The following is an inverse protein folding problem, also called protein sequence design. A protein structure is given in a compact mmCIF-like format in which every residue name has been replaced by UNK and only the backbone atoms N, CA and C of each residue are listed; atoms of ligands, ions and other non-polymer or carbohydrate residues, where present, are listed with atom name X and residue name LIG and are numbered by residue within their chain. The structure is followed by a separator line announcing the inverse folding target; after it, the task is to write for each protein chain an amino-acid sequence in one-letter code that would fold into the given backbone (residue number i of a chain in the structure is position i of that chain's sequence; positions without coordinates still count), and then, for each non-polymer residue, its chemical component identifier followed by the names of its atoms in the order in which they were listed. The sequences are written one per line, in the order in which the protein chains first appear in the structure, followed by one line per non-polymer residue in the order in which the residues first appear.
data_IF_721101665842
#
_entry.id   IF_721101665842
#
_cell.length_a   1.000
_cell.length_b   1.000
_cell.length_c   1.000
_cell.angle_alpha   90.00
_cell.angle_beta   90.00
_cell.angle_gamma   90.00
#
_symmetry.space_group_name_H-M   'P 1'
#
loop_
_entity.id
_entity.type
_entity.pdbx_description
1 polymer ?
#
# COMPACT_ATOMS: atom_id res chain seq x y z
N UNK A 1 4.58 38.09 -7.34
CA UNK A 1 5.53 37.49 -6.41
C UNK A 1 7.04 37.43 -7.44
N UNK A 2 6.68 37.25 -8.74
CA UNK A 2 8.32 37.17 -9.93
C UNK A 2 8.78 37.88 -10.32
N UNK A 3 8.04 39.24 -10.30
CA UNK A 3 8.56 40.53 -10.55
C UNK A 3 9.23 41.25 -8.90
N UNK A 4 8.67 41.00 -7.65
CA UNK A 4 9.51 41.47 -6.86
C UNK A 4 11.13 41.55 -6.28
N UNK A 5 11.20 42.93 -6.35
CA UNK A 5 13.18 42.83 -5.58
C UNK A 5 13.55 41.62 -4.54
N UNK A 6 12.45 42.00 -3.55
CA UNK A 6 12.89 40.82 -2.09
C UNK A 6 12.23 39.16 -2.27
N UNK A 7 11.25 38.95 -3.42
CA UNK A 7 11.27 37.94 -3.41
C UNK A 7 12.12 37.07 -4.44
N UNK A 8 12.02 35.51 -4.36
CA UNK A 8 12.49 34.60 -5.10
C UNK A 8 11.37 33.29 -5.30
N UNK A 9 10.89 32.92 -6.27
CA UNK A 9 9.95 32.34 -6.79
C UNK A 9 10.79 31.63 -7.42
N UNK A 10 10.69 30.12 -6.81
CA UNK A 10 11.13 28.85 -7.38
C UNK A 10 10.28 28.00 -8.08
N UNK A 11 10.07 27.71 -9.69
CA UNK A 11 8.89 26.93 -9.64
C UNK A 11 9.12 25.04 -9.55
N UNK A 12 8.38 24.53 -8.91
CA UNK A 12 8.54 23.18 -8.23
C UNK A 12 7.41 22.43 -9.44
N UNK A 13 8.19 21.82 -10.18
CA UNK A 13 7.30 20.95 -11.33
C UNK A 13 7.29 19.68 -10.63
N UNK A 14 6.36 18.56 -11.25
CA UNK A 14 6.19 17.14 -10.97
C UNK A 14 7.79 16.56 -11.63
N UNK A 15 8.07 15.52 -10.78
CA UNK A 15 9.42 14.69 -12.30
C UNK A 15 8.91 13.82 -12.44
N UNK A 16 8.98 13.93 -13.66
CA UNK A 16 8.42 12.63 -14.58
C UNK A 16 9.18 11.53 -14.54
N UNK A 17 8.66 10.22 -14.27
CA UNK A 17 9.81 8.78 -14.45
C UNK A 17 10.61 8.58 -14.94
N UNK A 18 11.04 9.41 -15.95
CA UNK A 18 12.55 9.03 -16.46
C UNK A 18 13.56 9.93 -15.18
N UNK A 19 13.04 10.77 -14.43
CA UNK A 19 14.01 11.51 -13.88
C UNK A 19 14.00 10.78 -12.10
N UNK A 20 13.21 10.41 -11.78
CA UNK A 20 12.23 9.41 -10.34
C UNK A 20 13.61 7.94 -10.26
N UNK A 21 13.60 7.39 -12.29
CA UNK A 21 14.93 6.54 -12.82
C UNK A 21 15.75 7.10 -12.50
N UNK A 22 16.49 8.03 -13.09
CA UNK A 22 18.01 8.54 -13.00
C UNK A 22 17.89 8.87 -11.64
N UNK A 23 17.24 9.38 -10.57
CA UNK A 23 17.51 9.12 -8.93
C UNK A 23 17.98 8.16 -8.30
N UNK A 24 17.25 7.31 -8.54
CA UNK A 24 17.07 5.74 -8.17
C UNK A 24 18.10 4.95 -8.86
N UNK A 25 18.67 5.36 -9.85
CA UNK A 25 20.40 4.76 -10.81
C UNK A 25 21.10 5.44 -10.15
N UNK A 26 21.30 6.91 -9.57
CA UNK A 26 22.27 7.56 -9.12
C UNK A 26 22.82 6.86 -7.07
N UNK A 27 21.36 7.10 -6.61
CA UNK A 27 21.69 6.69 -5.16
C UNK A 27 22.14 5.53 -5.04
N UNK A 28 21.64 4.36 -6.02
CA UNK A 28 21.93 2.81 -6.30
C UNK A 28 23.47 2.76 -6.29
N UNK A 29 23.96 3.45 -7.23
CA UNK A 29 25.32 3.46 -8.14
C UNK A 29 26.14 3.97 -6.44
N UNK A 30 25.97 5.29 -5.88
CA UNK A 30 26.41 5.52 -4.41
C UNK A 30 27.19 3.99 -3.57
N UNK A 31 25.96 3.17 -3.64
CA UNK A 31 26.38 1.94 -2.58
C UNK A 31 26.84 0.74 -3.67
N UNK A 32 27.05 1.51 -5.16
CA UNK A 32 27.99 0.02 -5.45
C UNK A 32 26.86 -0.56 -6.42
N UNK A 33 25.57 -0.82 -6.47
CA UNK A 33 24.59 -1.17 -6.85
C UNK A 33 24.14 -0.83 -8.19
N UNK A 34 23.47 -1.91 -9.36
CA UNK A 34 23.39 -1.23 -10.55
C UNK A 34 21.75 -2.08 -10.83
N UNK A 35 21.18 -1.45 -11.82
CA UNK A 35 19.83 -2.23 -12.06
C UNK A 35 19.83 -2.83 -13.53
N UNK A 36 19.56 -4.35 -13.48
CA UNK A 36 19.29 -4.97 -14.16
C UNK A 36 18.10 -4.10 -14.98
N UNK A 37 18.36 -4.65 -16.72
CA UNK A 37 16.83 -4.10 -17.72
C UNK A 37 15.82 -4.22 -17.33
N UNK A 38 15.45 -5.83 -17.32
CA UNK A 38 14.16 -6.17 -16.68
C UNK A 38 13.85 -5.52 -15.31
N UNK A 39 14.68 -5.61 -13.98
CA UNK A 39 13.99 -5.11 -13.21
C UNK A 39 13.92 -3.56 -13.06
N UNK A 40 14.96 -2.59 -14.06
CA UNK A 40 14.40 -1.09 -14.11
C UNK A 40 13.05 -0.63 -14.78
N UNK A 41 12.58 -1.95 -15.13
CA UNK A 41 11.38 -1.95 -15.88
C UNK A 41 10.45 -1.74 -15.14
N UNK A 42 10.25 -2.89 -14.23
CA UNK A 42 9.63 -3.26 -13.22
C UNK A 42 9.60 -2.21 -12.55
N UNK A 43 10.82 -1.45 -12.00
CA UNK A 43 10.70 -0.36 -10.76
C UNK A 43 10.34 0.33 -11.15
N UNK A 44 10.06 0.89 -12.48
CA UNK A 44 9.29 2.83 -12.64
C UNK A 44 7.97 2.24 -12.04
N UNK A 45 6.87 1.78 -12.54
CA UNK A 45 5.65 2.02 -11.98
C UNK A 45 5.92 2.21 -10.40
N UNK A 46 6.78 2.27 -9.89
CA UNK A 46 6.59 2.42 -8.04
C UNK A 46 7.42 3.61 -7.46
N UNK A 47 8.12 4.12 -8.87
CA UNK A 47 8.80 5.20 -8.37
C UNK A 47 7.81 6.71 -8.86
N UNK A 48 6.77 6.49 -8.95
CA UNK A 48 5.84 7.45 -9.63
C UNK A 48 5.02 8.70 -8.43
N UNK A 49 5.32 9.54 -8.71
CA UNK A 49 4.52 10.72 -8.09
C UNK A 49 5.47 11.80 -7.03
N UNK A 50 6.12 11.05 -6.07
CA UNK A 50 6.71 11.61 -5.29
C UNK A 50 8.33 11.18 -4.98
N UNK A 51 9.27 12.14 -5.26
CA UNK A 51 10.63 12.09 -5.03
C UNK A 51 10.95 11.74 -3.94
N UNK A 52 10.42 11.82 -2.42
CA UNK A 52 10.57 11.20 -1.17
C UNK A 52 10.50 9.58 -0.89
N UNK A 53 9.03 9.12 -1.74
CA UNK A 53 8.18 8.06 -2.42
C UNK A 53 9.32 7.25 -2.64
N UNK A 54 10.07 7.71 -4.04
CA UNK A 54 11.12 6.78 -4.65
C UNK A 54 12.11 6.83 -3.70
N UNK A 55 12.75 8.05 -3.28
CA UNK A 55 13.90 7.00 -2.19
C UNK A 55 14.05 6.22 -1.25
N UNK A 56 12.56 6.29 -0.60
CA UNK A 56 12.35 5.03 0.31
C UNK A 56 12.05 3.74 -0.16
N UNK A 57 12.05 3.99 -1.61
CA UNK A 57 12.01 2.02 -2.65
C UNK A 57 13.02 1.96 -2.53
N UNK A 58 13.93 2.90 -2.91
CA UNK A 58 15.42 2.93 -3.69
C UNK A 58 15.87 2.43 -2.11
N UNK A 59 15.80 3.24 -0.99
CA UNK A 59 16.10 2.73 0.37
C UNK A 59 16.45 1.24 0.86
N UNK A 60 14.95 0.81 0.85
CA UNK A 60 14.64 -0.65 0.87
C UNK A 60 15.11 -1.46 -0.03
N UNK A 61 15.56 -1.24 -1.36
CA UNK A 61 16.48 -1.64 -2.04
C UNK A 61 18.24 -2.17 -1.68
N UNK A 62 18.16 -1.27 -1.18
CA UNK A 62 19.69 -1.07 -0.56
C UNK A 62 19.95 -2.17 0.70
N UNK A 63 18.94 -1.81 1.34
CA UNK A 63 18.94 -2.84 2.45
C UNK A 63 18.96 -4.26 2.43
N UNK A 64 18.04 -4.50 1.73
CA UNK A 64 17.53 -5.89 1.32
C UNK A 64 18.95 -6.35 0.79
N UNK A 65 19.60 -5.62 -0.42
CA UNK A 65 20.88 -6.22 -0.93
C UNK A 65 22.60 -5.72 -0.34
N UNK A 66 22.14 -5.20 1.08
CA UNK A 66 23.09 -4.78 2.23
C UNK A 66 23.99 -3.30 1.62
N UNK A 67 24.24 -2.94 2.21
CA UNK A 67 25.23 -1.50 2.37
C UNK A 67 26.33 -2.29 1.57
N UNK A 68 27.45 -1.22 1.12
CA UNK A 68 28.35 -0.99 0.36
C UNK A 68 29.80 -1.74 1.25
N UNK A 69 29.96 -1.18 2.74
CA UNK A 69 30.54 -2.09 3.42
C UNK A 69 30.06 -3.56 3.74
N UNK A 70 28.48 -3.52 3.87
CA UNK A 70 28.72 -5.23 4.44
C UNK A 70 28.82 -6.02 3.56
N UNK A 71 28.45 -5.82 2.20
CA UNK A 71 29.35 -6.49 1.00
C UNK A 71 30.78 -6.16 1.01
N UNK A 72 31.55 -5.89 1.67
CA UNK A 72 33.04 -5.40 1.76
C UNK A 72 33.79 -4.69 0.42
N UNK A 73 32.51 -4.48 0.03
CA UNK A 73 32.77 -3.07 -1.50
C UNK A 73 32.22 -3.42 -3.04
N UNK A 74 32.26 -5.11 -2.92
CA UNK A 74 31.59 -5.85 -3.96
C UNK A 74 30.65 -5.29 -4.84
N UNK A 75 30.20 -4.76 -5.94
CA UNK A 75 29.67 -4.48 -6.63
C UNK A 75 28.54 -5.28 -7.26
N UNK A 76 27.26 -5.03 -6.68
CA UNK A 76 26.21 -6.15 -7.36
C UNK A 76 24.89 -5.44 -7.57
N UNK A 77 24.26 -6.44 -8.77
CA UNK A 77 22.94 -6.04 -9.45
C UNK A 77 21.61 -6.26 -8.64
N UNK A 78 20.51 -5.59 -8.87
CA UNK A 78 19.36 -5.84 -8.67
C UNK A 78 18.43 -6.43 -9.38
N UNK A 79 18.27 -7.69 -9.15
CA UNK A 79 17.41 -8.34 -10.12
C UNK A 79 16.06 -8.27 -10.41
N UNK A 80 15.08 -8.95 -10.90
CA UNK A 80 13.60 -8.59 -11.09
C UNK A 80 12.96 -9.53 -9.47
N UNK A 81 13.88 -10.33 -9.29
CA UNK A 81 13.78 -11.06 -8.35
C UNK A 81 13.72 -10.04 -7.03
N UNK A 82 14.92 -9.70 -6.91
CA UNK A 82 14.85 -8.53 -5.67
C UNK A 82 13.62 -7.35 -5.54
N UNK A 83 13.22 -6.90 -6.60
CA UNK A 83 11.70 -5.49 -7.04
C UNK A 83 11.18 -7.01 -6.07
N UNK A 84 10.43 -8.09 -6.96
CA UNK A 84 9.50 -9.44 -6.61
C UNK A 84 9.61 -9.10 -4.92
N UNK A 85 10.30 -9.55 -4.54
CA UNK A 85 10.66 -10.05 -3.07
C UNK A 85 10.80 -8.64 -2.06
N UNK A 86 11.11 -7.43 -2.23
CA UNK A 86 10.40 -5.93 -1.78
C UNK A 86 9.45 -5.36 -1.81
N UNK A 87 8.73 -6.35 -3.09
CA UNK A 87 7.25 -5.45 -3.26
C UNK A 87 6.09 -6.22 -2.96
N UNK A 88 7.02 -7.66 -2.94
CA UNK A 88 5.16 -8.46 -2.35
C UNK A 88 5.32 -8.46 -0.76
N UNK A 89 6.21 -8.10 -0.11
CA UNK A 89 6.20 -7.63 1.28
C UNK A 89 4.91 -6.71 1.42
N UNK A 90 4.61 -5.49 0.63
CA UNK A 90 3.82 -4.67 0.63
C UNK A 90 3.01 -4.10 -0.29
N UNK A 91 2.78 -5.08 -1.57
CA UNK A 91 2.65 -4.61 -2.28
C UNK A 91 0.75 -4.64 -2.58
N UNK A 92 0.03 -3.48 -3.23
CA UNK A 92 -1.19 -3.39 -2.98
C UNK A 92 -2.06 -4.83 -3.41
N UNK A 93 -1.34 -5.44 -4.47
CA UNK A 93 -2.19 -6.91 -4.63
C UNK A 93 -1.84 -7.85 -3.32
N UNK A 94 -0.96 -7.92 -2.54
CA UNK A 94 -0.75 -8.92 -1.59
C UNK A 94 -1.40 -8.28 -0.34
N UNK A 95 -1.97 -7.03 -0.16
CA UNK A 95 -3.23 -6.44 0.73
C UNK A 95 -4.51 -6.32 0.63
N UNK A 96 -4.71 -6.57 -1.48
CA UNK A 96 -5.90 -7.03 -1.70
C UNK A 96 -6.11 -8.35 -1.37
N UNK A 97 -5.09 -9.39 -1.14
CA UNK A 97 -5.50 -11.07 -1.18
C UNK A 97 -6.21 -10.75 0.66
N UNK A 98 -5.61 -9.72 1.32
CA UNK A 98 -6.46 -9.69 2.76
C UNK A 98 -7.61 -9.20 2.81
N UNK A 99 -7.91 -7.98 2.08
CA UNK A 99 -9.05 -7.46 2.08
C UNK A 99 -10.17 -7.68 1.75
N UNK A 100 -9.86 -8.98 0.43
CA UNK A 100 -10.81 -8.93 -0.49
C UNK A 100 -11.39 -10.65 0.34
N UNK A 101 -10.92 -11.29 1.19
CA UNK A 101 -12.20 -11.78 2.32
C UNK A 101 -12.26 -11.29 3.28
N UNK A 102 -11.96 -10.45 3.91
CA UNK A 102 -11.88 -9.91 4.44
C UNK A 102 -13.42 -9.39 4.72
N UNK A 103 -13.47 -8.25 3.56
CA UNK A 103 -14.56 -7.39 3.64
C UNK A 103 -15.76 -8.49 2.66
N UNK A 104 -14.93 -9.26 2.27
CA UNK A 104 -16.07 -10.56 1.15
C UNK A 104 -16.62 -11.27 2.49
N UNK A 105 -16.32 -11.39 3.88
CA UNK A 105 -17.10 -12.45 4.53
C UNK A 105 -16.83 -13.78 4.60
N UNK A 106 -15.52 -13.99 4.35
CA UNK A 106 -14.57 -15.43 3.90
C UNK A 106 -13.17 -15.14 5.52
N UNK A 107 -13.78 -15.38 7.08
CA UNK A 107 -12.88 -15.23 7.61
C UNK A 107 -12.02 -16.00 7.76
N UNK A 108 -11.66 -17.17 7.30
CA UNK A 108 -10.97 -18.49 7.47
C UNK A 108 -9.87 -18.09 6.00
N UNK A 109 -10.43 -17.58 5.18
CA UNK A 109 -8.97 -17.05 3.91
C UNK A 109 -8.61 -15.90 4.15
N UNK A 110 -9.37 -14.45 5.19
CA UNK A 110 -8.59 -13.42 5.86
C UNK A 110 -7.89 -13.57 6.96
N UNK A 111 -7.85 -14.84 7.56
CA UNK A 111 -6.30 -15.22 8.72
C UNK A 111 -5.42 -15.30 8.21
N UNK A 112 -5.92 -16.84 7.04
CA UNK A 112 -4.70 -17.25 6.16
C UNK A 112 -4.21 -16.48 6.09
N UNK A 113 -4.62 -15.27 4.99
CA UNK A 113 -3.90 -14.73 4.28
C UNK A 113 -3.17 -13.52 5.02
N UNK A 114 -3.53 -13.20 6.12
CA UNK A 114 -3.09 -11.99 6.90
C UNK A 114 -1.93 -12.97 7.37
N UNK A 115 -2.16 -13.77 8.03
CA UNK A 115 -0.37 -14.60 8.42
C UNK A 115 0.03 -14.75 7.76
N UNK A 116 0.14 -15.40 6.70
CA UNK A 116 1.11 -15.34 5.64
C UNK A 116 1.83 -13.90 5.19
N UNK A 117 1.30 -12.69 5.17
CA UNK A 117 1.13 -11.44 4.74
C UNK A 117 2.41 -10.81 5.96
N UNK A 118 1.73 -11.18 7.17
CA UNK A 118 2.85 -10.46 8.38
C UNK A 118 3.95 -11.42 8.74
N UNK A 119 3.68 -13.30 8.36
CA UNK A 119 5.27 -13.69 8.32
C UNK A 119 6.10 -13.96 7.00
N UNK A 120 5.50 -12.95 5.97
CA UNK A 120 6.09 -12.11 4.90
C UNK A 120 6.93 -11.03 5.05
N UNK A 121 6.73 -10.49 6.12
CA UNK A 121 7.27 -9.07 6.99
C UNK A 121 5.83 -7.96 6.27
N UNK A 122 4.95 -7.99 6.08
CA UNK A 122 4.23 -7.20 5.84
C UNK A 122 3.52 -6.51 7.46
N UNK A 123 4.03 -5.10 7.42
CA UNK A 123 3.71 -4.40 8.50
C UNK A 123 1.90 -4.55 8.67
N UNK A 124 1.63 -5.13 10.43
CA UNK A 124 0.24 -4.32 10.43
C UNK A 124 -0.30 -3.09 10.12
N UNK A 125 0.16 -2.55 10.36
CA UNK A 125 0.16 -0.91 10.60
C UNK A 125 -0.22 -0.83 8.79
N UNK A 126 0.84 -1.01 7.85
CA UNK A 126 0.59 -0.99 6.87
C UNK A 126 -1.18 -1.57 6.02
N UNK A 127 -1.12 -2.22 6.75
CA UNK A 127 -2.90 -3.91 6.77
C UNK A 127 -3.41 -2.64 7.17
N UNK A 128 -3.51 -2.04 7.88
CA UNK A 128 -4.67 -1.35 9.13
C UNK A 128 -5.10 -0.37 8.19
N UNK A 129 -3.86 0.88 7.87
CA UNK A 129 -4.03 1.64 6.65
C UNK A 129 -4.91 1.48 5.21
N UNK A 130 -4.33 0.69 4.91
CA UNK A 130 -5.05 0.16 3.67
C UNK A 130 -6.65 -0.08 3.65
N UNK A 131 -6.61 -0.96 4.90
CA UNK A 131 -8.41 -1.31 5.21
C UNK A 131 -9.26 0.04 5.98
N UNK A 132 -8.66 1.51 6.19
CA UNK A 132 -9.03 2.51 6.44
C UNK A 132 -9.64 3.10 5.59
N UNK A 133 -8.53 2.98 4.15
CA UNK A 133 -8.55 3.78 2.67
C UNK A 133 -9.55 3.10 2.14
N UNK A 134 -9.78 1.91 2.34
CA UNK A 134 -11.11 0.74 1.62
C UNK A 134 -12.08 1.01 2.07
N UNK A 135 -12.10 1.57 3.53
CA UNK A 135 -13.71 1.80 4.16
C UNK A 135 -13.54 3.22 3.52
N UNK A 136 -13.32 4.01 3.99
CA UNK A 136 -13.01 5.35 2.61
C UNK A 136 -13.50 5.65 1.60
N UNK A 137 -12.86 4.87 0.84
CA UNK A 137 -13.29 4.94 -0.77
C UNK A 137 -15.02 4.07 -0.76
N UNK A 138 -15.18 2.83 -0.08
CA UNK A 138 -16.50 2.36 0.35
C UNK A 138 -17.90 3.53 0.57
N UNK A 139 -17.48 4.44 1.24
CA UNK A 139 -18.35 5.73 2.07
C UNK A 139 -18.17 6.84 0.95
N UNK A 140 -17.48 6.97 0.29
CA UNK A 140 -17.14 7.46 -1.07
C UNK A 140 -18.07 7.78 -2.16
N UNK A 141 -17.84 5.83 -2.69
CA UNK A 141 -18.98 5.35 -3.65
C UNK A 141 -20.61 5.43 -3.35
N UNK A 142 -20.82 5.34 -1.47
CA UNK A 142 -22.20 4.77 -1.42
C UNK A 142 -22.77 6.71 -1.86
N UNK A 143 -21.71 7.79 -0.76
CA UNK A 143 -22.35 8.99 -0.87
C UNK A 143 -22.40 9.94 -2.45
N UNK A 144 -21.26 8.90 -3.47
CA UNK A 144 -21.53 9.18 -4.46
C UNK A 144 -23.03 8.89 -5.35
N UNK A 145 -23.39 7.91 -5.22
CA UNK A 145 -24.48 7.25 -5.85
C UNK A 145 -24.55 6.09 -6.00
N UNK A 146 -23.17 5.00 -6.01
CA UNK A 146 -22.80 3.99 -6.23
C UNK A 146 -23.24 3.57 -7.36
N UNK A 147 -22.98 4.16 -8.83
CA UNK A 147 -22.58 4.09 -10.18
C UNK A 147 -21.11 4.12 -10.32
N UNK A 148 -20.42 4.12 -11.54
CA UNK A 148 -19.49 4.42 -12.34
C UNK A 148 -18.59 5.43 -12.26
N UNK A 149 -19.05 6.27 -12.32
CA UNK A 149 -18.59 8.13 -11.88
C UNK A 149 -18.45 8.04 -10.12
N UNK A 150 -19.03 7.32 -9.17
CA UNK A 150 -19.10 7.39 -8.10
C UNK A 150 -17.88 6.06 -7.74
N UNK A 151 -17.73 5.06 -8.47
CA UNK A 151 -16.55 4.01 -8.01
C UNK A 151 -14.71 4.79 -8.81
N UNK A 152 -15.32 6.05 -9.75
CA UNK A 152 -14.38 6.40 -10.51
C UNK A 152 -13.22 7.86 -9.15
N UNK A 153 -14.65 8.32 -8.85
CA UNK A 153 -14.36 9.49 -7.67
C UNK A 153 -13.48 9.06 -6.13
N UNK A 154 -14.16 7.91 -5.88
CA UNK A 154 -13.39 6.56 -5.11
C UNK A 154 -12.27 6.50 -4.85
N UNK A 155 -12.00 6.59 -6.32
CA UNK A 155 -10.24 5.36 -6.35
C UNK A 155 -10.30 4.59 -6.37
N UNK A 156 -11.51 3.73 -6.59
CA UNK A 156 -11.83 2.48 -6.86
C UNK A 156 -11.44 1.37 -8.17
N UNK A 157 -11.05 0.43 -8.16
CA UNK A 157 -11.11 -0.57 -9.31
C UNK A 157 -12.27 -0.22 -10.08
N UNK A 158 -11.78 -0.12 -11.55
CA UNK A 158 -12.81 0.51 -12.28
C UNK A 158 -13.19 -1.17 -13.10
N UNK A 159 -12.56 -1.86 -13.01
CA UNK A 159 -12.55 -3.23 -14.15
C UNK A 159 -11.79 -4.88 -13.35
N UNK A 160 -12.14 -5.52 -13.93
CA UNK A 160 -11.61 -6.77 -13.93
C UNK A 160 -12.26 -7.15 -12.14
N UNK A 161 -11.27 -8.47 -11.85
CA UNK A 161 -11.63 -8.95 -10.51
C UNK A 161 -11.54 -8.29 -9.29
N UNK A 162 -10.69 -7.40 -9.10
CA UNK A 162 -10.52 -6.10 -7.90
C UNK A 162 -11.71 -5.44 -7.86
N UNK A 163 -12.71 -4.89 -9.25
CA UNK A 163 -13.50 -3.83 -9.15
C UNK A 163 -14.83 -5.16 -8.38
N UNK A 164 -14.83 -6.04 -8.83
CA UNK A 164 -16.03 -6.98 -8.50
C UNK A 164 -15.97 -6.89 -6.79
N UNK A 165 -14.63 -7.52 -6.70
CA UNK A 165 -14.43 -7.72 -5.42
C UNK A 165 -14.99 -6.35 -4.37
N UNK A 166 -14.55 -5.14 -4.89
CA UNK A 166 -14.88 -3.88 -4.33
C UNK A 166 -16.35 -3.88 -4.49
N UNK A 167 -17.15 -4.02 -5.39
CA UNK A 167 -18.89 -4.27 -5.55
C UNK A 167 -19.37 -4.85 -4.29
N UNK A 168 -18.74 -6.04 -4.35
CA UNK A 168 -18.95 -7.32 -2.88
C UNK A 168 -18.92 -6.56 -1.64
N UNK A 169 -17.77 -5.85 -1.46
CA UNK A 169 -17.42 -5.23 -0.50
C UNK A 169 -18.55 -4.03 -0.15
N UNK A 170 -18.76 -3.40 -1.13
CA UNK A 170 -19.94 -2.37 -1.20
C UNK A 170 -21.08 -2.42 -0.48
N UNK A 171 -21.50 -3.81 -1.21
CA UNK A 171 -22.77 -4.38 -0.86
C UNK A 171 -22.91 -5.53 0.67
N UNK A 172 -21.65 -5.20 1.12
CA UNK A 172 -21.77 -5.93 2.50
C UNK A 172 -21.84 -4.82 3.73
N UNK A 173 -20.93 -3.60 2.98
CA UNK A 173 -20.74 -2.66 3.99
C UNK A 173 -21.71 -1.82 3.73
N UNK A 174 -22.32 -1.04 4.07
CA UNK A 174 -23.99 0.25 3.69
C UNK A 174 -24.01 0.59 5.11
N UNK A 175 -24.14 1.73 4.98
CA UNK A 175 -25.02 2.33 6.42
C UNK A 175 -24.39 2.08 7.60
N UNK A 176 -25.12 1.60 8.52
CA UNK A 176 -24.89 1.28 9.85
C UNK A 176 -23.48 0.12 9.61
N UNK A 177 -23.80 -0.73 8.93
CA UNK A 177 -22.27 -1.37 9.10
C UNK A 177 -21.47 -0.83 8.36
N UNK A 178 -21.12 -0.07 7.38
CA UNK A 178 -19.90 1.11 7.44
C UNK A 178 -19.47 1.71 8.07
N UNK A 179 -20.01 2.51 9.02
CA UNK A 179 -20.21 3.05 10.41
C UNK A 179 -19.60 2.10 11.47
N UNK A 180 -19.96 1.30 11.77
CA UNK A 180 -19.55 0.03 12.71
C UNK A 180 -18.14 -0.37 12.28
N UNK A 181 -18.09 -0.92 11.31
CA UNK A 181 -16.34 -0.67 10.37
C UNK A 181 -15.66 0.07 10.74
N UNK A 182 -16.19 1.37 9.97
CA UNK A 182 -14.98 2.88 10.59
C UNK A 182 -14.63 3.21 11.84
N UNK A 183 -15.74 2.34 12.83
CA UNK A 183 -15.31 2.90 14.41
C UNK A 183 -14.38 1.63 14.64
N UNK A 184 -14.78 0.26 14.30
CA UNK A 184 -13.49 -0.87 14.60
C UNK A 184 -12.33 -0.25 14.41
N UNK A 185 -11.88 0.32 12.49
CA UNK A 185 -10.76 0.38 12.41
C UNK A 185 -9.58 1.70 13.13
N UNK A 186 -11.41 2.50 13.47
CA UNK A 186 -10.61 3.59 14.36
C UNK A 186 -10.00 3.20 15.55
N UNK A 187 -10.28 2.25 16.25
CA UNK A 187 -10.05 1.77 17.53
C UNK A 187 -9.36 1.13 17.69
N UNK A 188 -8.94 0.16 16.92
CA UNK A 188 -7.70 -0.66 16.15
C UNK A 188 -6.61 0.31 15.99
N UNK A 189 -6.77 1.26 15.15
CA UNK A 189 -5.72 2.54 14.61
C UNK A 189 -5.40 3.23 16.21
N UNK A 190 -5.87 3.51 17.20
CA UNK A 190 -6.34 4.01 18.29
C UNK A 190 -5.30 3.16 19.12
N UNK A 191 -5.49 1.64 19.25
CA UNK A 191 -4.74 0.75 20.58
C UNK A 191 -3.58 0.02 19.66
N UNK A 192 -3.21 0.26 18.56
CA UNK A 192 -1.80 0.35 17.94
C UNK A 192 -0.94 1.23 18.26
N UNK A 193 -1.57 2.06 18.45
CA UNK A 193 -0.51 3.64 18.17
C UNK A 193 0.13 4.08 20.17
N UNK A 194 -0.61 2.41 21.09
CA UNK A 194 -0.45 2.53 22.32
C UNK A 194 1.60 2.10 22.43
N UNK A 195 2.23 2.78 23.63
CA UNK A 195 3.40 1.94 23.36
C UNK A 195 3.31 0.24 24.00
N UNK A 196 3.88 -0.51 23.37
CA UNK A 196 4.20 -2.04 23.61
C UNK A 196 2.77 -2.34 23.33
N UNK A 197 2.08 -2.17 22.22
CA UNK A 197 0.63 -2.57 21.57
C UNK A 197 0.95 -4.16 20.95
N UNK A 198 0.17 -4.86 21.43
CA UNK A 198 0.48 -6.05 20.02
C UNK A 198 -0.21 -5.71 18.65
N UNK A 199 0.44 -4.66 17.98
CA UNK A 199 -0.18 -4.51 16.82
C UNK A 199 -0.70 -5.71 15.74
N UNK A 200 -0.11 -7.10 15.27
CA UNK A 200 -0.48 -7.80 14.77
C UNK A 200 -2.22 -8.59 15.28
N UNK A 201 -2.32 -9.01 16.57
CA UNK A 201 -3.17 -9.09 17.44
C UNK A 201 -4.05 -8.19 17.04
N UNK A 202 -4.05 -7.30 17.51
CA UNK A 202 -4.86 -5.93 17.14
C UNK A 202 -5.42 -6.15 15.88
N UNK A 203 -5.12 -5.58 14.53
CA UNK A 203 -5.24 -6.01 13.42
C UNK A 203 -5.87 -7.13 12.76
N UNK A 204 -4.96 -8.40 13.18
CA UNK A 204 -5.86 -9.37 13.02
C UNK A 204 -7.18 -9.71 13.44
N UNK A 205 -7.74 -9.34 15.09
CA UNK A 205 -8.78 -8.96 15.85
C UNK A 205 -10.11 -8.47 14.60
N UNK A 206 -9.56 -6.91 14.03
CA UNK A 206 -10.37 -6.09 13.33
C UNK A 206 -10.58 -6.87 11.57
N UNK A 207 -9.44 -7.63 11.21
CA UNK A 207 -9.75 -8.31 10.08
C UNK A 207 -11.14 -9.50 10.08
N UNK A 208 -10.75 -10.19 11.67
CA UNK A 208 -11.95 -11.33 11.82
C UNK A 208 -13.05 -11.00 11.84
N UNK A 209 -13.33 -9.49 12.61
CA UNK A 209 -14.57 -8.49 13.07
C UNK A 209 -15.10 -8.15 11.80
N UNK A 210 -14.49 -7.82 10.90
CA UNK A 210 -15.34 -7.43 9.55
C UNK A 210 -15.49 -8.78 8.58
N UNK A 211 -14.84 -9.67 8.72
CA UNK A 211 -14.95 -10.92 8.07
C UNK A 211 -16.29 -11.57 8.35
N UNK A 212 -16.42 -11.89 9.38
CA UNK A 212 -17.52 -12.25 10.79
C UNK A 212 -18.94 -11.30 10.32
N UNK A 213 -18.86 -10.11 10.20
CA UNK A 213 -20.03 -8.77 10.16
C UNK A 213 -20.61 -9.36 9.09
N UNK A 214 -19.44 -9.35 7.37
CA UNK A 214 -19.78 -9.76 6.20
C UNK A 214 -20.73 -10.87 6.16
N UNK A 215 -19.98 -11.94 6.62
CA UNK A 215 -20.55 -13.51 6.20
C UNK A 215 -22.19 -13.68 7.02
N UNK A 216 -22.82 -12.90 7.81
CA UNK A 216 -23.92 -12.61 8.65
C UNK A 216 -25.02 -12.27 7.71
N UNK A 217 -24.71 -12.10 5.97
CA UNK A 217 -25.67 -11.58 5.26
C UNK A 217 -25.91 -12.81 3.93
N UNK A 218 -25.30 -13.91 4.65
CA UNK A 218 -25.49 -15.52 3.50
C UNK A 218 -26.45 -16.25 4.70
#
# INVERSE_FOLDING_TARGET
AEDGASCLAVPCYADETRDLLALAEAQLAEEGLALAPDARAMLAPYLEGDRALARSEVEKLILYKGLADQRGGEPARIERADITAISAAGSEAALDQILEPALGGDPARADSAYARAVGAGTSPVAVLRVLQRRIDQLDMFHAGGGDMGALARAGAPRFGPPADAFKRAAKNFSGRRLDHARRLAFDAERAVKRSGAPAEAIVGELILRLARASALRR
#
